data_IF_212528588991
#
_entry.id   IF_212528588991
#
_cell.length_a   1.000
_cell.length_b   1.000
_cell.length_c   1.000
_cell.angle_alpha   90.00
_cell.angle_beta   90.00
_cell.angle_gamma   90.00
#
_symmetry.space_group_name_H-M   'P 1'
#
loop_
_entity.id
_entity.type
_entity.pdbx_description
1 polymer ?
#
# COMPACT_ATOMS: atom_id res chain seq x y z
N UNK A 1 17.74 -3.20 16.89
CA UNK A 1 17.79 -3.09 15.54
C UNK A 1 16.41 -3.66 15.51
N UNK A 2 15.37 -2.85 15.27
CA UNK A 2 14.34 -3.16 15.11
C UNK A 2 13.37 -3.68 13.88
N UNK A 3 13.57 -5.18 13.29
CA UNK A 3 13.26 -5.91 11.94
C UNK A 3 12.21 -5.81 11.85
N UNK A 4 11.59 -4.36 11.07
CA UNK A 4 10.41 -4.39 10.05
C UNK A 4 10.32 -5.49 9.69
N UNK A 5 8.86 -5.62 9.20
CA UNK A 5 8.74 -6.92 8.87
C UNK A 5 7.97 -6.34 7.56
N UNK A 6 7.83 -6.82 6.85
CA UNK A 6 7.39 -6.35 4.86
C UNK A 6 6.41 -7.38 5.10
N UNK A 7 5.26 -7.08 4.18
CA UNK A 7 4.16 -6.79 3.77
C UNK A 7 3.79 -6.14 2.63
N UNK A 8 3.16 -7.53 1.55
CA UNK A 8 2.70 -6.87 0.44
C UNK A 8 1.31 -7.22 0.05
N UNK A 9 0.75 -6.38 -0.15
CA UNK A 9 -0.53 -6.42 -0.34
C UNK A 9 -1.27 -6.47 -1.88
N UNK A 10 -2.23 -7.12 -2.21
CA UNK A 10 -2.82 -6.69 -3.58
C UNK A 10 -4.45 -6.63 -3.49
N UNK A 11 -4.63 -5.31 -4.73
CA UNK A 11 -6.12 -5.43 -5.04
C UNK A 11 -6.27 -4.96 -6.18
N UNK A 12 -7.37 -5.83 -6.92
CA UNK A 12 -7.86 -5.84 -8.41
C UNK A 12 -9.19 -5.62 -8.64
N UNK A 13 -9.86 -4.51 -8.96
CA UNK A 13 -10.90 -3.81 -8.91
C UNK A 13 -11.30 -4.40 -10.19
N UNK A 14 -12.58 -5.12 -10.70
CA UNK A 14 -12.61 -5.38 -11.92
C UNK A 14 -11.84 -6.23 -13.22
N UNK A 15 -10.40 -6.30 -12.80
CA UNK A 15 -9.82 -6.35 -13.99
C UNK A 15 -9.29 -5.05 -14.88
N UNK A 16 -9.80 -3.71 -14.58
CA UNK A 16 -9.69 -2.50 -14.72
C UNK A 16 -8.28 -1.42 -14.41
N UNK A 17 -8.56 -1.77 -12.83
CA UNK A 17 -7.74 -1.75 -11.62
C UNK A 17 -6.64 -2.75 -10.97
N UNK A 18 -5.29 -2.06 -10.65
CA UNK A 18 -4.59 -3.20 -10.30
C UNK A 18 -3.58 -2.49 -9.24
N UNK A 19 -3.45 -2.65 -7.56
CA UNK A 19 -2.93 -2.33 -7.07
C UNK A 19 -2.19 -3.12 -6.36
N UNK A 20 -0.83 -2.83 -5.76
CA UNK A 20 0.04 -3.47 -5.06
C UNK A 20 0.81 -2.64 -3.99
N UNK A 21 0.71 -2.68 -2.68
CA UNK A 21 1.07 -1.45 -1.70
C UNK A 21 2.21 -2.55 -0.95
N UNK A 22 2.83 -1.97 -0.33
CA UNK A 22 4.08 -2.37 0.54
C UNK A 22 3.90 -1.98 1.89
N UNK A 23 3.72 -2.30 3.00
CA UNK A 23 3.69 -2.23 4.54
C UNK A 23 4.68 -2.49 5.13
N UNK A 24 5.24 -1.80 6.36
CA UNK A 24 6.06 -2.49 7.11
C UNK A 24 5.14 -2.50 8.57
N UNK A 25 5.44 -3.60 9.30
CA UNK A 25 5.50 -3.63 10.97
C UNK A 25 6.74 -3.64 11.80
N UNK A 26 6.61 -2.51 12.84
CA UNK A 26 7.71 -3.07 13.88
C UNK A 26 7.56 -4.03 14.25
N UNK A 27 6.56 -5.14 14.58
CA UNK A 27 6.21 -6.33 15.45
C UNK A 27 5.91 -7.40 14.09
N UNK A 28 6.51 -8.62 14.03
CA UNK A 28 6.36 -9.39 13.12
C UNK A 28 5.08 -10.40 13.57
N UNK A 29 4.82 -10.50 14.92
CA UNK A 29 3.44 -11.30 15.44
C UNK A 29 2.02 -10.03 14.91
N UNK A 30 2.30 -8.74 15.16
CA UNK A 30 1.40 -8.03 14.46
C UNK A 30 0.85 -8.32 12.84
N UNK A 31 2.15 -8.05 11.79
CA UNK A 31 1.83 -8.18 10.91
C UNK A 31 1.05 -9.64 10.47
N UNK A 32 1.12 -10.70 11.18
CA UNK A 32 0.08 -12.00 10.76
C UNK A 32 -1.36 -12.21 11.47
N UNK A 33 -1.74 -10.78 12.68
CA UNK A 33 -3.18 -10.51 12.85
C UNK A 33 -3.61 -10.11 11.26
N UNK A 34 -5.28 -10.63 11.56
CA UNK A 34 -6.07 -10.31 10.85
C UNK A 34 -6.54 -9.04 10.25
N UNK A 35 -6.55 -8.28 11.21
CA UNK A 35 -6.92 -6.78 11.59
C UNK A 35 -5.40 -6.45 10.74
N UNK A 36 -4.22 -6.52 11.02
CA UNK A 36 -3.06 -5.43 10.39
C UNK A 36 -3.49 -6.31 8.41
N UNK A 37 -3.51 -7.24 8.11
CA UNK A 37 -4.08 -7.51 6.76
C UNK A 37 -5.28 -6.76 6.24
N UNK A 38 -6.22 -6.75 7.08
CA UNK A 38 -7.43 -6.12 6.69
C UNK A 38 -7.10 -4.35 6.49
N UNK A 39 -6.04 -3.77 7.15
CA UNK A 39 -5.79 -2.43 6.89
C UNK A 39 -5.30 -2.10 6.16
N UNK A 40 -4.34 -3.26 5.04
CA UNK A 40 -3.58 -3.31 4.23
C UNK A 40 -4.39 -3.79 2.99
N UNK A 41 -5.64 -4.57 2.88
CA UNK A 41 -6.80 -4.47 1.83
C UNK A 41 -7.26 -3.47 1.92
N UNK A 42 -7.76 -2.60 2.58
CA UNK A 42 -8.56 -1.28 2.82
C UNK A 42 -7.74 -0.01 2.49
N UNK A 43 -6.38 -0.03 2.17
CA UNK A 43 -5.47 0.58 1.64
C UNK A 43 -4.91 0.55 0.64
N UNK A 44 -4.75 -0.77 -0.30
CA UNK A 44 -4.87 -0.92 -1.56
C UNK A 44 -6.46 -0.79 -2.17
N UNK A 45 -7.22 -0.74 -1.21
CA UNK A 45 -8.89 -0.19 -2.31
C UNK A 45 -8.58 0.83 -2.16
N UNK A 46 -8.55 1.53 -1.19
CA UNK A 46 -7.98 3.10 -0.82
C UNK A 46 -7.54 3.77 -2.06
N UNK A 47 -6.25 3.29 -2.48
CA UNK A 47 -5.22 3.62 -3.55
C UNK A 47 -5.82 3.28 -5.18
N UNK A 48 -6.68 2.04 -5.08
CA UNK A 48 -7.13 1.92 -6.27
C UNK A 48 -8.72 2.73 -6.51
N UNK A 49 -9.40 3.23 -5.82
CA UNK A 49 -10.34 4.33 -5.91
C UNK A 49 -9.78 5.70 -6.09
N UNK A 50 -9.10 6.41 -4.87
CA UNK A 50 -8.71 7.72 -4.86
C UNK A 50 -7.23 8.13 -5.45
N UNK A 51 -6.56 7.37 -6.13
CA UNK A 51 -5.71 7.50 -6.96
C UNK A 51 -4.60 8.44 -6.71
N UNK A 52 -3.86 8.06 -5.78
CA UNK A 52 -2.83 9.30 -5.00
C UNK A 52 -1.67 9.29 -5.63
N UNK A 53 -1.30 10.11 -5.85
CA UNK A 53 0.01 10.43 -6.46
C UNK A 53 1.81 10.19 -5.72
N UNK A 54 1.30 10.28 -4.62
CA UNK A 54 2.81 9.76 -3.46
C UNK A 54 2.27 8.88 -2.08
N UNK A 55 2.55 8.43 -0.94
CA UNK A 55 2.63 8.17 -0.11
C UNK A 55 1.78 9.31 0.75
N UNK A 56 2.33 10.50 0.90
CA UNK A 56 2.13 11.67 1.82
C UNK A 56 0.75 12.06 1.36
N UNK A 57 0.46 12.43 -0.18
CA UNK A 57 -0.94 12.65 -0.57
C UNK A 57 -1.93 11.31 -0.30
N UNK A 58 -1.58 10.26 -0.36
CA UNK A 58 -2.54 8.93 0.35
C UNK A 58 -2.55 9.60 1.79
N UNK A 59 -1.82 9.71 2.83
CA UNK A 59 -2.02 9.90 4.00
C UNK A 59 -3.03 10.88 4.53
N UNK A 60 -2.72 11.91 3.48
CA UNK A 60 -3.74 13.20 3.63
C UNK A 60 -5.23 12.79 3.36
N UNK A 61 -5.42 12.21 2.49
CA UNK A 61 -6.87 11.84 2.21
C UNK A 61 -7.93 11.59 3.15
N UNK A 62 -9.20 11.91 2.82
CA UNK A 62 -10.03 11.02 3.39
C UNK A 62 -10.06 9.50 3.03
N UNK A 63 -10.43 8.79 4.16
CA UNK A 63 -10.41 7.45 3.64
C UNK A 63 -11.50 6.75 3.05
N UNK A 64 -11.37 5.85 2.51
CA UNK A 64 -13.17 5.60 1.76
C UNK A 64 -13.70 4.96 2.40
N UNK A 65 -13.49 4.39 3.83
CA UNK A 65 -14.46 3.52 4.60
C UNK A 65 -14.86 4.09 5.44
N UNK A 66 -14.37 5.28 5.96
CA UNK A 66 -15.01 5.75 7.15
C UNK A 66 -13.98 7.91 6.15
N UNK A 67 -14.87 8.30 5.74
CA UNK A 67 -14.05 10.09 5.53
C UNK A 67 -14.80 10.97 6.85
N UNK A 68 -14.57 10.63 7.72
CA UNK A 68 -14.35 11.60 8.98
C UNK A 68 -12.95 11.74 9.15
N UNK A 69 -12.22 10.19 8.49
CA UNK A 69 -10.90 10.15 9.50
C UNK A 69 -9.98 10.74 8.02
N UNK A 70 -8.78 10.47 8.12
CA UNK A 70 -7.77 10.38 7.23
C UNK A 70 -7.27 9.18 7.14
N UNK A 71 -6.52 8.75 5.81
CA UNK A 71 -5.76 7.56 5.73
C UNK A 71 -4.62 7.51 7.35
N UNK A 72 -3.93 8.51 6.81
CA UNK A 72 -3.09 8.37 8.64
C UNK A 72 -3.55 8.26 9.69
N UNK A 73 -4.88 8.83 9.97
CA UNK A 73 -5.39 8.70 11.33
C UNK A 73 -6.05 7.58 11.52
N UNK A 74 -6.79 6.53 10.16
CA UNK A 74 -7.26 5.20 10.34
C UNK A 74 -6.08 4.35 10.59
N UNK A 75 -4.60 4.37 10.19
CA UNK A 75 -3.73 3.75 10.21
C UNK A 75 -3.26 3.95 11.66
N UNK A 76 -2.93 5.18 12.51
CA UNK A 76 -2.60 5.13 13.66
C UNK A 76 -3.51 4.55 14.78
N UNK A 77 -4.57 4.52 14.41
CA UNK A 77 -6.05 3.20 15.73
C UNK A 77 -5.51 2.87 15.02
N UNK A 78 -5.37 1.64 14.02
CA UNK A 78 -4.99 0.35 13.86
C UNK A 78 -3.92 -0.04 14.49
N UNK A 79 -3.03 0.52 14.43
CA UNK A 79 -1.33 0.72 14.93
C UNK A 79 -1.40 0.72 16.18
N UNK A 80 -1.82 1.48 17.04
CA UNK A 80 -2.44 1.44 18.37
C UNK A 80 -2.92 0.05 19.46
N UNK A 81 -3.70 -0.07 18.38
CA UNK A 81 -4.55 -1.33 18.81
C UNK A 81 -3.98 -2.68 18.55
N UNK A 82 -2.77 -2.67 17.31
CA UNK A 82 -1.71 -3.68 17.23
C UNK A 82 -0.23 -3.80 17.78
N UNK A 83 -0.65 -2.42 18.98
CA UNK A 83 0.82 -2.05 19.61
C UNK A 83 1.87 -2.06 18.66
N UNK A 84 2.00 -1.86 17.37
CA UNK A 84 3.17 -2.27 16.49
C UNK A 84 2.92 -1.07 15.77
N UNK A 85 4.14 -0.47 15.43
CA UNK A 85 3.88 0.82 14.04
C UNK A 85 4.05 0.50 12.76
N UNK A 86 3.24 1.25 12.54
CA UNK A 86 2.91 0.32 10.85
C UNK A 86 3.30 1.58 9.72
N UNK A 87 4.00 0.91 8.72
CA UNK A 87 4.15 2.70 7.76
C UNK A 87 3.93 2.07 6.45
N UNK A 88 3.11 2.69 5.85
CA UNK A 88 2.64 2.45 4.38
C UNK A 88 4.55 2.55 3.05
N UNK A 89 5.30 1.92 2.68
CA UNK A 89 6.46 1.80 2.18
C UNK A 89 6.33 2.81 0.74
N UNK A 90 5.76 2.39 -0.03
CA UNK A 90 5.18 2.27 -1.41
C UNK A 90 4.42 1.93 -1.81
N UNK A 91 3.61 2.14 -2.92
CA UNK A 91 2.40 1.61 -3.57
C UNK A 91 2.48 2.09 -5.35
N UNK A 92 2.20 0.92 -5.70
CA UNK A 92 2.05 1.34 -7.51
C UNK A 92 0.59 1.02 -7.84
N UNK A 93 -0.13 1.95 -8.88
CA UNK A 93 -1.16 1.51 -9.13
C UNK A 93 -1.54 1.73 -10.64
N UNK A 94 -2.01 0.17 -11.25
CA UNK A 94 -1.74 0.34 -12.79
C UNK A 94 -3.31 -0.03 -12.96
N UNK A 95 -3.86 1.07 -14.43
CA UNK A 95 -4.98 0.95 -14.53
C UNK A 95 -5.28 0.58 -16.35
N UNK A 96 -6.28 -0.25 -16.74
CA UNK A 96 -6.56 -0.23 -18.34
C UNK A 96 -7.17 0.74 -19.08
N UNK A 97 -7.51 1.78 -18.19
CA UNK A 97 -8.16 3.18 -18.78
C UNK A 97 -6.75 4.19 -18.87
N UNK A 98 -6.94 5.16 -20.30
CA UNK A 98 -5.51 5.77 -21.01
C UNK A 98 -5.82 6.98 -19.47
N UNK A 99 -4.12 7.05 -19.01
CA UNK A 99 -3.89 7.88 -17.59
C UNK A 99 -4.54 9.57 -18.82
N UNK A 100 -5.05 10.41 -18.01
CA UNK A 100 -5.34 11.79 -18.54
C UNK A 100 -3.82 12.77 -18.76
N UNK A 101 -3.38 13.15 -19.65
CA UNK A 101 -2.03 13.58 -19.75
C UNK A 101 -1.47 14.47 -18.61
N UNK A 102 -0.56 14.40 -17.89
CA UNK A 102 0.10 14.82 -17.07
C UNK A 102 0.24 14.18 -15.67
N UNK A 103 -0.12 12.42 -15.47
CA UNK A 103 0.05 11.88 -14.58
C UNK A 103 1.44 11.27 -15.25
N UNK A 104 2.58 10.92 -14.34
CA UNK A 104 3.53 9.91 -14.51
C UNK A 104 3.00 8.46 -14.85
N UNK A 105 3.06 7.97 -16.01
CA UNK A 105 2.62 6.46 -16.01
C UNK A 105 3.85 5.97 -15.14
N UNK A 106 3.01 4.94 -14.59
CA UNK A 106 3.89 4.13 -13.57
C UNK A 106 4.97 3.49 -14.08
N UNK A 107 6.46 3.73 -13.85
CA UNK A 107 7.57 3.11 -14.62
C UNK A 107 7.42 2.49 -15.27
N UNK A 108 7.79 2.34 -16.55
CA UNK A 108 7.75 1.45 -17.56
C UNK A 108 8.75 0.54 -17.95
N UNK A 109 9.85 0.69 -16.78
CA UNK A 109 10.91 0.01 -16.45
C UNK A 109 10.00 -1.64 -15.56
N UNK A 110 10.71 -2.66 -15.92
CA UNK A 110 10.06 -3.62 -15.66
C UNK A 110 10.15 -3.49 -14.17
N UNK A 111 9.42 -4.31 -13.32
CA UNK A 111 9.36 -4.60 -11.92
C UNK A 111 10.68 -5.00 -11.91
N UNK A 112 11.96 -4.77 -10.75
CA UNK A 112 13.44 -5.10 -10.72
C UNK A 112 13.25 -6.81 -11.00
N UNK A 113 13.33 -7.05 -12.26
CA UNK A 113 13.78 -8.29 -12.21
C UNK A 113 15.67 -8.54 -11.84
N UNK A 114 15.66 -8.92 -10.54
CA UNK A 114 17.06 -9.45 -9.74
C UNK A 114 16.83 -10.58 -10.35
N UNK A 115 17.74 -11.36 -11.61
CA UNK A 115 17.87 -12.68 -12.00
C UNK A 115 18.87 -12.72 -11.14
N UNK A 116 19.22 -13.09 -9.81
CA UNK A 116 20.18 -13.92 -9.24
C UNK A 116 20.98 -14.70 -10.11
N UNK A 117 21.82 -14.03 -11.21
CA UNK A 117 23.15 -14.89 -11.23
C UNK A 117 23.38 -15.88 -10.52
N UNK A 118 23.48 -16.72 -10.27
CA UNK A 118 24.24 -17.70 -9.74
C UNK A 118 25.64 -17.83 -10.58
N UNK A 119 26.32 -17.02 -9.29
CA UNK A 119 28.01 -16.90 -9.51
C UNK A 119 28.44 -18.67 -9.82
N UNK A 120 29.24 -18.89 -10.98
CA UNK A 120 29.46 -19.88 -11.16
C UNK A 120 30.66 -20.14 -10.23
#
# INVERSE_FOLDING_TARGET
>A
MDYFNHYIESYVHNGGIGVLIELDASDSFASRMDLFKLLASDLAMHVAAMNPSTVEDMLSQPFVKDPEHTVEQAISQVAEELKSKVIVRRFVRWTAEPQKPGFAEPPKTPAVIYAFRKAR
#
